data_IF_351637589432
#
_entry.id   IF_351637589432
#
_cell.length_a   1.000
_cell.length_b   1.000
_cell.length_c   1.000
_cell.angle_alpha   90.00
_cell.angle_beta   90.00
_cell.angle_gamma   90.00
#
_symmetry.space_group_name_H-M   'P 1'
#
loop_
_entity.id
_entity.type
_entity.pdbx_description
1 polymer ?
#
# COMPACT_ATOMS: atom_id res chain seq x y z
N UNK A 1 -35.34 24.29 -0.05
CA UNK A 1 -33.89 23.79 0.16
C UNK A 1 -33.58 22.62 -0.64
N UNK A 2 -32.98 21.80 -1.53
CA UNK A 2 -33.16 20.25 -2.02
C UNK A 2 -32.42 19.78 -0.12
N UNK A 3 -32.47 18.75 0.19
CA UNK A 3 -32.34 17.64 1.28
C UNK A 3 -31.13 17.37 0.75
N UNK A 4 -30.30 18.05 1.01
CA UNK A 4 -28.40 17.74 0.88
C UNK A 4 -28.54 16.01 1.96
N UNK A 5 -29.12 14.84 1.29
CA UNK A 5 -29.06 13.93 1.24
C UNK A 5 -27.44 12.88 0.57
N UNK A 6 -26.62 12.59 1.52
CA UNK A 6 -25.58 11.67 1.41
C UNK A 6 -25.18 10.43 0.59
N UNK A 7 -24.90 11.64 -1.05
CA UNK A 7 -24.45 10.71 -2.14
C UNK A 7 -23.04 9.56 -1.78
N UNK A 8 -23.50 8.14 -1.28
CA UNK A 8 -22.45 7.36 -0.81
C UNK A 8 -22.26 6.47 -2.02
N UNK A 9 -22.72 7.10 -3.62
CA UNK A 9 -22.10 6.31 -4.79
C UNK A 9 -21.43 7.10 -4.99
N UNK A 10 -21.12 8.06 -5.13
CA UNK A 10 -20.64 9.13 -5.26
C UNK A 10 -19.05 9.13 -4.48
N UNK A 11 -19.16 9.05 -3.66
CA UNK A 11 -17.96 8.73 -2.18
C UNK A 11 -17.53 8.06 -2.32
N UNK A 12 -18.06 6.46 -2.89
CA UNK A 12 -17.40 5.13 -3.15
C UNK A 12 -16.39 5.18 -4.37
N UNK A 13 -16.98 6.20 -5.64
CA UNK A 13 -16.32 6.55 -6.91
C UNK A 13 -15.50 6.96 -6.57
N UNK A 14 -15.08 8.32 -5.48
CA UNK A 14 -13.96 8.62 -5.01
C UNK A 14 -12.95 8.22 -4.84
N UNK A 15 -13.57 7.78 -3.60
CA UNK A 15 -12.39 6.40 -2.89
C UNK A 15 -11.72 5.64 -3.95
N UNK A 16 -12.56 4.49 -4.89
CA UNK A 16 -12.01 4.02 -5.66
C UNK A 16 -10.89 5.10 -6.58
N UNK A 17 -11.41 5.60 -7.10
CA UNK A 17 -10.88 6.35 -8.47
C UNK A 17 -9.26 7.43 -7.62
N UNK A 18 -9.50 7.74 -6.42
CA UNK A 18 -8.89 8.59 -5.77
C UNK A 18 -7.67 7.42 -5.19
N UNK A 19 -8.06 6.34 -4.49
CA UNK A 19 -6.71 5.54 -4.39
C UNK A 19 -6.01 4.70 -5.46
N UNK A 20 -6.64 4.56 -6.47
CA UNK A 20 -6.28 3.84 -7.76
C UNK A 20 -5.10 5.00 -8.19
N UNK A 21 -5.36 6.43 -8.07
CA UNK A 21 -4.56 7.15 -8.64
C UNK A 21 -3.62 7.64 -7.63
N UNK A 22 -3.82 7.83 -6.54
CA UNK A 22 -3.08 7.75 -5.55
C UNK A 22 -1.83 6.52 -5.44
N UNK A 23 -2.18 5.82 -5.94
CA UNK A 23 -1.37 4.30 -5.62
C UNK A 23 -0.30 4.16 -6.81
N UNK A 24 -1.08 4.34 -7.98
CA UNK A 24 -0.32 4.39 -9.64
C UNK A 24 0.67 5.30 -9.18
N UNK A 25 0.34 7.05 -8.53
CA UNK A 25 1.52 8.60 -8.52
C UNK A 25 2.75 7.79 -7.22
N UNK A 26 1.96 6.98 -6.30
CA UNK A 26 2.95 6.87 -5.52
C UNK A 26 4.03 5.93 -5.66
N UNK A 27 3.63 4.87 -6.26
CA UNK A 27 4.43 3.24 -6.66
C UNK A 27 5.42 3.94 -8.30
N UNK A 28 4.72 4.46 -9.18
CA UNK A 28 5.33 5.12 -9.55
C UNK A 28 6.29 6.33 -9.45
N UNK A 29 6.09 7.18 -8.13
CA UNK A 29 7.09 8.14 -7.99
C UNK A 29 8.32 7.44 -7.16
N UNK A 30 7.79 6.86 -6.23
CA UNK A 30 8.67 5.41 -5.56
C UNK A 30 9.81 4.76 -6.75
N UNK A 31 9.34 4.23 -7.71
CA UNK A 31 10.48 3.91 -8.48
C UNK A 31 11.50 4.31 -9.04
N UNK A 32 10.70 5.89 -9.49
CA UNK A 32 11.56 6.61 -9.75
C UNK A 32 12.11 7.60 -9.20
N UNK A 33 12.06 7.69 -8.09
CA UNK A 33 12.75 8.03 -6.96
C UNK A 33 14.00 7.57 -6.27
N UNK A 34 13.57 6.17 -5.98
CA UNK A 34 14.14 5.70 -5.51
C UNK A 34 15.17 4.04 -6.07
N UNK A 35 14.16 3.31 -6.73
CA UNK A 35 14.86 2.00 -7.15
C UNK A 35 15.36 2.15 -8.88
N UNK A 36 15.01 3.00 -9.93
CA UNK A 36 15.48 3.42 -10.81
C UNK A 36 16.86 3.75 -10.75
N UNK A 37 17.49 4.12 -9.39
CA UNK A 37 18.98 4.45 -9.58
C UNK A 37 20.05 3.42 -8.80
N UNK A 38 19.09 1.98 -8.67
CA UNK A 38 19.64 0.86 -8.75
C UNK A 38 19.81 -0.02 -10.02
N UNK A 39 21.25 -0.97 -10.22
CA UNK A 39 20.83 -1.90 -11.30
C UNK A 39 19.54 -2.58 -10.99
N UNK A 40 19.29 -2.94 -12.06
CA UNK A 40 17.69 -4.41 -11.84
C UNK A 40 18.81 -5.87 -12.45
N UNK A 41 18.20 -6.63 -11.47
CA UNK A 41 18.61 -8.04 -11.73
C UNK A 41 17.38 -8.78 -11.91
N UNK A 42 17.63 -10.06 -11.99
CA UNK A 42 16.02 -11.31 -12.32
C UNK A 42 15.83 -11.28 -11.39
N UNK A 43 14.87 -11.44 -11.03
CA UNK A 43 14.02 -11.70 -9.59
C UNK A 43 14.62 -12.76 -8.59
N UNK A 44 14.45 -12.10 -7.28
CA UNK A 44 15.58 -12.82 -6.47
C UNK A 44 14.85 -12.50 -5.22
N UNK A 45 14.81 -13.93 -4.23
CA UNK A 45 14.69 -13.59 -2.76
C UNK A 45 15.71 -13.18 -1.87
N UNK A 46 15.70 -12.13 -0.55
CA UNK A 46 16.64 -12.19 -0.05
C UNK A 46 15.89 -12.21 1.33
N UNK A 47 16.80 -12.63 2.26
CA UNK A 47 16.26 -13.08 3.93
C UNK A 47 17.32 -11.33 4.85
N UNK A 48 16.57 -10.67 4.76
CA UNK A 48 16.78 -9.07 5.48
C UNK A 48 16.59 -9.05 7.10
N UNK A 49 16.42 -10.31 7.73
CA UNK A 49 16.39 -10.69 9.15
C UNK A 49 17.88 -10.28 10.19
N UNK A 50 16.86 -9.57 10.82
CA UNK A 50 18.31 -8.57 11.80
C UNK A 50 19.05 -7.92 11.28
N UNK A 51 18.61 -7.54 9.35
CA UNK A 51 19.46 -6.39 9.08
C UNK A 51 19.18 -5.14 9.82
N UNK A 52 20.05 -3.70 9.89
CA UNK A 52 19.22 -2.94 10.28
C UNK A 52 18.48 -2.72 11.62
N UNK A 53 18.73 -3.82 12.67
CA UNK A 53 18.36 -4.20 13.96
C UNK A 53 16.78 -4.48 13.64
N UNK A 54 16.40 -5.04 12.43
CA UNK A 54 14.83 -5.07 11.98
C UNK A 54 13.73 -3.36 11.34
N UNK A 55 14.50 -2.65 11.75
CA UNK A 55 13.99 -1.19 11.34
C UNK A 55 12.88 -1.65 10.18
N UNK A 56 13.09 -2.69 9.13
CA UNK A 56 12.54 -2.58 8.05
C UNK A 56 11.31 -3.26 7.98
N UNK A 57 11.31 -4.25 9.17
CA UNK A 57 10.41 -5.00 9.88
C UNK A 57 9.37 -4.11 10.40
N UNK A 58 9.46 -3.25 11.60
CA UNK A 58 8.94 -1.93 12.11
C UNK A 58 8.51 -1.07 11.37
N UNK A 59 9.31 -0.97 9.84
CA UNK A 59 8.52 -0.02 9.15
C UNK A 59 7.53 -0.39 8.20
N UNK A 60 7.52 -2.01 7.87
CA UNK A 60 6.33 -2.52 7.64
C UNK A 60 5.05 -2.78 8.37
N UNK A 61 5.43 -3.24 9.69
CA UNK A 61 4.44 -3.29 10.75
C UNK A 61 4.11 -1.77 10.75
N UNK A 62 4.41 -0.81 10.75
CA UNK A 62 3.52 0.50 10.94
C UNK A 62 3.14 0.90 9.56
N UNK A 63 3.88 0.89 8.60
CA UNK A 63 2.92 1.07 7.51
C UNK A 63 1.98 0.47 6.85
N UNK A 64 1.75 -0.40 6.82
CA UNK A 64 0.79 -1.24 7.17
C UNK A 64 -0.25 -1.10 7.88
N UNK A 65 -0.21 -0.97 9.51
CA UNK A 65 -0.94 -0.21 9.83
C UNK A 65 -1.62 0.80 9.77
N UNK A 66 -1.02 1.61 9.21
CA UNK A 66 -1.40 2.94 8.95
C UNK A 66 -2.20 2.81 7.90
N UNK A 67 -1.94 2.22 6.75
CA UNK A 67 -2.74 2.11 5.56
C UNK A 67 -4.02 1.39 5.75
N UNK A 68 -3.74 0.57 6.40
CA UNK A 68 -5.03 -0.39 6.95
C UNK A 68 -5.91 0.95 7.48
N UNK A 69 -5.83 1.77 8.49
CA UNK A 69 -6.25 2.53 9.36
C UNK A 69 -7.11 3.91 8.32
N UNK A 70 -6.18 4.26 7.67
CA UNK A 70 -6.45 5.42 6.40
C UNK A 70 -7.91 4.56 5.32
N UNK A 71 -7.61 3.40 5.04
CA UNK A 71 -8.02 3.06 4.12
C UNK A 71 -9.27 2.89 4.73
N UNK A 72 -9.45 1.84 5.82
CA UNK A 72 -11.34 1.76 6.63
C UNK A 72 -11.69 2.93 7.03
N UNK A 73 -10.82 4.10 7.51
CA UNK A 73 -11.91 5.34 7.84
C UNK A 73 -12.14 5.74 6.32
N UNK A 74 -11.39 5.79 5.55
CA UNK A 74 -12.13 6.02 4.23
C UNK A 74 -13.21 5.12 3.62
N UNK A 75 -12.92 3.72 3.87
CA UNK A 75 -14.28 3.09 3.23
C UNK A 75 -15.23 3.25 4.18
N UNK A 76 -15.39 3.84 5.59
CA UNK A 76 -16.32 4.02 6.57
C UNK A 76 -17.09 5.59 5.90
N UNK A 77 -15.95 6.22 5.55
CA UNK A 77 -16.83 7.15 5.10
C UNK A 77 -17.40 7.68 3.84
N UNK A 78 -17.00 6.30 2.75
CA UNK A 78 -17.45 6.42 1.99
C UNK A 78 -19.41 4.83 1.80
N UNK A 79 -19.26 4.69 3.30
CA UNK A 79 -20.67 4.37 3.52
C UNK A 79 -20.91 2.83 3.19
N UNK A 80 -19.25 1.97 3.38
CA UNK A 80 -19.25 0.91 3.51
C UNK A 80 -19.84 0.40 4.95
N UNK A 81 -20.08 -0.98 5.12
CA UNK A 81 -20.30 -1.84 6.32
C UNK A 81 -18.92 -1.80 6.91
N UNK A 82 -18.78 -1.96 8.44
CA UNK A 82 -17.46 -2.07 9.15
C UNK A 82 -16.52 -3.35 8.72
N UNK A 83 -17.79 -4.73 8.58
CA UNK A 83 -16.51 -5.45 8.24
C UNK A 83 -15.83 -5.22 6.83
N UNK A 84 -16.78 -4.85 5.93
CA UNK A 84 -16.25 -4.63 4.80
C UNK A 84 -15.31 -4.20 4.25
N UNK A 85 -15.59 -2.62 4.94
CA UNK A 85 -14.07 -1.74 5.04
C UNK A 85 -12.94 -2.35 5.61
N UNK A 86 -13.19 -3.30 6.72
CA UNK A 86 -11.74 -3.53 7.21
C UNK A 86 -11.38 -4.74 6.41
N UNK A 87 -11.98 -5.41 5.63
CA UNK A 87 -11.68 -6.50 4.66
C UNK A 87 -11.02 -5.94 3.69
N UNK A 88 -11.23 -4.93 2.84
CA UNK A 88 -10.91 -4.20 1.51
C UNK A 88 -9.37 -3.61 2.16
N UNK A 89 -9.71 -3.21 3.48
CA UNK A 89 -8.49 -2.15 3.51
C UNK A 89 -7.24 -3.16 4.01
N UNK A 90 -6.96 -4.08 4.38
CA UNK A 90 -6.59 -5.34 4.69
C UNK A 90 -5.72 -5.54 3.46
N UNK A 91 -6.82 -6.06 2.70
CA UNK A 91 -6.37 -6.50 1.32
C UNK A 91 -5.53 -5.45 0.56
N UNK A 92 -5.93 -4.44 0.58
CA UNK A 92 -5.34 -3.23 -0.31
C UNK A 92 -4.35 -3.08 0.19
N UNK A 93 -3.64 -2.31 1.88
CA UNK A 93 -2.62 -2.53 2.70
C UNK A 93 -1.39 -3.47 2.10
N UNK A 94 -2.09 -5.12 1.94
CA UNK A 94 -1.37 -6.02 1.71
C UNK A 94 -1.03 -5.89 -0.10
N UNK A 95 -1.41 -5.22 -0.83
CA UNK A 95 -1.24 -4.88 -2.22
C UNK A 95 -0.12 -4.16 -2.46
N UNK A 96 -0.43 -3.09 -1.59
CA UNK A 96 0.42 -1.86 -1.40
C UNK A 96 2.14 -2.83 -0.85
N UNK A 97 2.08 -3.03 0.51
CA UNK A 97 3.20 -3.78 0.47
C UNK A 97 3.87 -4.61 -0.01
N UNK A 98 3.08 -5.81 -0.99
CA UNK A 98 3.77 -6.88 -1.91
C UNK A 98 4.35 -5.92 -3.06
N UNK A 99 3.89 -4.67 -3.09
CA UNK A 99 4.88 -3.96 -4.40
C UNK A 99 5.84 -3.33 -4.09
N UNK A 100 6.43 -2.80 -2.82
CA UNK A 100 7.81 -3.23 -2.52
C UNK A 100 8.74 -4.35 -2.59
N UNK A 101 8.10 -5.23 -2.23
CA UNK A 101 8.53 -6.27 -2.22
C UNK A 101 9.17 -6.84 -3.57
N UNK A 102 8.18 -6.79 -4.66
CA UNK A 102 8.65 -7.10 -5.70
C UNK A 102 9.27 -6.17 -6.48
N UNK A 103 9.41 -4.96 -6.03
CA UNK A 103 10.19 -4.03 -6.87
C UNK A 103 11.97 -4.08 -5.98
N UNK A 104 11.62 -4.25 -4.67
CA UNK A 104 13.12 -5.29 -3.79
C UNK A 104 13.21 -6.30 -4.58
N UNK A 105 12.61 -7.14 -5.29
CA UNK A 105 13.23 -8.49 -5.73
C UNK A 105 14.13 -8.25 -7.05
N UNK A 106 13.99 -7.02 -7.90
CA UNK A 106 14.05 -6.61 -9.36
C UNK A 106 15.80 -5.85 -9.04
N UNK A 107 15.96 -5.83 -7.51
CA UNK A 107 16.62 -4.17 -7.32
C UNK A 107 18.17 -5.15 -7.16
N UNK A 108 19.26 -4.81 -7.39
CA UNK A 108 20.74 -5.65 -7.02
C UNK A 108 20.86 -4.82 -5.89
N UNK A 109 20.46 -3.99 -5.07
CA UNK A 109 21.05 -3.36 -3.75
C UNK A 109 20.18 -4.23 -2.64
N UNK A 110 18.57 -4.70 -2.96
CA UNK A 110 17.70 -5.19 -2.03
C UNK A 110 17.22 -6.94 -2.95
N UNK A 111 16.60 -7.17 -1.99
CA UNK A 111 15.56 -8.45 -3.00
C UNK A 111 14.06 -8.61 -1.73
N UNK A 112 13.69 -9.08 -2.46
CA UNK A 112 12.14 -9.79 -1.92
C UNK A 112 12.26 -10.98 -0.48
N UNK A 113 11.71 -10.23 0.30
CA UNK A 113 11.46 -10.47 1.94
C UNK A 113 10.27 -11.30 1.98
N UNK A 114 10.55 -12.50 2.23
CA UNK A 114 9.12 -13.62 2.89
C UNK A 114 8.90 -12.89 4.12
N UNK A 115 9.90 -12.50 4.77
CA UNK A 115 9.33 -11.68 6.46
C UNK A 115 8.49 -10.60 6.22
N UNK A 116 8.25 -10.15 5.36
CA UNK A 116 7.42 -8.77 5.28
C UNK A 116 6.15 -8.53 4.83
#
# INVERSE_FOLDING_TARGET
MPSDTIDFDKRKQILTLGTIGLYSAASTGLYFAWYKQYDQEAFHFFNDWGEWNNMDKAGHSYATYTQVLLLHKGAQWAGYENQKALNMSVLGALIFQNTFEIMDGFSRGWGFSLGD
#
